data_IF_008791824820
#
_entry.id   IF_008791824820
#
_cell.length_a   1.000
_cell.length_b   1.000
_cell.length_c   1.000
_cell.angle_alpha   90.00
_cell.angle_beta   90.00
_cell.angle_gamma   90.00
#
_symmetry.space_group_name_H-M   'P 1'
#
loop_
_entity.id
_entity.type
_entity.pdbx_description
1 polymer ?
#
# COMPACT_ATOMS: atom_id res chain seq x y z
N UNK A 1 -17.92 -14.17 15.53
CA UNK A 1 -18.37 -15.16 17.08
C UNK A 1 -19.94 -14.89 17.46
N UNK A 2 -20.56 -15.85 16.86
CA UNK A 2 -21.97 -15.58 17.02
C UNK A 2 -22.92 -15.67 18.20
N UNK A 3 -22.40 -14.96 19.40
CA UNK A 3 -23.02 -14.45 20.26
C UNK A 3 -23.09 -13.22 21.08
N UNK A 4 -23.19 -12.03 19.91
CA UNK A 4 -23.10 -10.83 20.12
C UNK A 4 -22.20 -10.26 20.97
N UNK A 5 -21.40 -10.83 22.22
CA UNK A 5 -20.46 -10.08 22.50
C UNK A 5 -19.01 -9.93 21.61
N UNK A 6 -18.97 -8.76 22.44
CA UNK A 6 -17.53 -8.12 22.07
C UNK A 6 -16.32 -8.30 22.44
N UNK A 7 -15.55 -9.24 21.47
CA UNK A 7 -14.51 -10.19 22.53
C UNK A 7 -13.07 -9.40 21.94
N UNK A 8 -11.92 -8.98 23.10
CA UNK A 8 -11.06 -8.61 22.63
C UNK A 8 -10.55 -9.12 21.34
N UNK A 9 -9.87 -8.89 20.30
CA UNK A 9 -9.15 -9.25 19.25
C UNK A 9 -7.78 -8.93 19.00
N UNK A 10 -6.91 -9.06 18.86
CA UNK A 10 -5.59 -8.51 18.55
C UNK A 10 -5.33 -9.01 16.79
N UNK A 11 -4.99 -8.16 16.13
CA UNK A 11 -4.44 -8.17 14.80
C UNK A 11 -2.51 -8.94 15.41
N UNK A 12 -1.85 -10.15 15.20
CA UNK A 12 -0.70 -10.76 15.28
C UNK A 12 -0.07 -10.18 14.10
N UNK A 13 1.07 -9.95 14.52
CA UNK A 13 2.00 -9.28 13.19
C UNK A 13 3.31 -10.48 13.30
N UNK A 14 3.82 -11.23 12.30
CA UNK A 14 4.83 -12.21 12.36
C UNK A 14 6.08 -11.62 11.44
N UNK A 15 7.29 -11.41 12.09
CA UNK A 15 8.57 -11.11 10.61
C UNK A 15 9.38 -12.80 10.73
N UNK A 16 9.40 -13.21 9.68
CA UNK A 16 10.61 -14.10 9.74
C UNK A 16 11.39 -14.24 8.36
N UNK A 17 12.37 -14.48 8.76
CA UNK A 17 13.91 -14.53 7.86
C UNK A 17 14.65 -15.75 7.86
N UNK A 18 14.74 -16.60 6.68
CA UNK A 18 15.75 -17.29 6.63
C UNK A 18 14.96 -18.62 7.27
N UNK A 19 14.01 -18.54 7.63
CA UNK A 19 13.13 -19.93 8.07
C UNK A 19 12.75 -19.48 9.46
N UNK A 20 13.42 -18.40 10.38
CA UNK A 20 13.31 -18.10 11.92
C UNK A 20 12.24 -17.02 12.00
N UNK A 21 11.27 -16.81 12.71
CA UNK A 21 10.70 -15.91 13.40
C UNK A 21 11.68 -14.70 13.98
N UNK A 22 11.39 -13.99 13.59
CA UNK A 22 12.62 -12.76 14.17
C UNK A 22 11.86 -12.06 14.98
N UNK A 23 10.48 -11.75 15.05
CA UNK A 23 9.70 -10.98 15.59
C UNK A 23 8.28 -11.14 15.67
N UNK A 24 7.58 -10.97 16.77
CA UNK A 24 6.17 -11.16 17.13
C UNK A 24 5.53 -9.70 17.31
N UNK A 25 4.61 -9.42 16.86
CA UNK A 25 3.70 -7.91 17.69
C UNK A 25 2.31 -8.23 17.83
N UNK A 26 1.71 -8.14 18.84
CA UNK A 26 0.16 -7.74 19.09
C UNK A 26 -0.38 -6.48 18.54
N UNK A 27 -1.45 -6.13 17.87
CA UNK A 27 -1.62 -5.11 17.54
C UNK A 27 -3.21 -4.70 17.85
N UNK A 28 -3.87 -3.94 18.29
CA UNK A 28 -5.16 -3.54 18.34
C UNK A 28 -6.07 -2.91 17.15
N UNK A 29 -4.98 -2.50 15.75
CA UNK A 29 -5.84 -2.30 14.96
C UNK A 29 -6.24 -3.10 13.96
N UNK A 30 -7.26 -3.38 13.40
CA UNK A 30 -8.23 -4.44 12.83
C UNK A 30 -7.65 -4.93 11.48
N UNK A 31 -6.73 -3.76 10.55
CA UNK A 31 -6.28 -3.93 9.67
C UNK A 31 -4.98 -3.72 9.64
N UNK A 32 -4.39 -4.94 8.57
CA UNK A 32 -2.53 -4.71 8.59
C UNK A 32 -2.17 -3.27 8.52
N UNK A 33 -2.95 -2.43 7.28
CA UNK A 33 -2.03 -1.06 6.26
C UNK A 33 -1.60 -0.53 7.96
N UNK A 34 -1.76 -0.68 9.12
CA UNK A 34 -1.45 0.28 10.12
C UNK A 34 -0.38 -0.26 10.95
N UNK A 35 -0.53 -1.61 10.86
CA UNK A 35 0.80 -2.19 11.89
C UNK A 35 2.10 -2.03 11.22
N UNK A 36 1.81 -2.02 9.93
CA UNK A 36 3.55 -2.02 9.38
C UNK A 36 4.36 -1.06 9.45
N UNK A 37 3.80 0.23 9.78
CA UNK A 37 4.69 1.54 10.22
C UNK A 37 5.53 1.20 11.85
N UNK A 38 4.69 0.81 12.95
CA UNK A 38 4.44 0.70 13.93
C UNK A 38 5.90 -0.73 14.57
N UNK A 39 5.71 -1.79 13.81
CA UNK A 39 6.05 -3.08 14.01
C UNK A 39 7.56 -2.48 12.89
N UNK A 40 7.98 -2.09 11.81
CA UNK A 40 8.98 -2.08 11.54
C UNK A 40 9.86 -1.24 12.50
N UNK A 41 9.59 0.13 12.78
CA UNK A 41 10.18 1.14 14.13
C UNK A 41 11.03 -0.06 14.67
N UNK A 42 10.18 -0.92 15.07
CA UNK A 42 10.52 -1.76 16.49
C UNK A 42 11.76 -2.55 16.02
N UNK A 43 11.24 -3.24 14.73
CA UNK A 43 11.97 -4.64 13.93
C UNK A 43 13.11 -3.57 13.74
N UNK A 44 13.43 -2.25 12.95
CA UNK A 44 14.63 -1.17 12.83
C UNK A 44 15.41 -0.93 14.14
N UNK A 45 15.15 -0.86 15.37
CA UNK A 45 15.60 -0.37 16.34
C UNK A 45 16.33 -2.16 17.05
N UNK A 46 15.26 -3.19 16.85
CA UNK A 46 16.16 -4.07 17.65
C UNK A 46 16.94 -4.65 16.56
N UNK A 47 17.45 -4.63 15.40
CA UNK A 47 18.28 -5.26 14.76
C UNK A 47 18.75 -4.10 13.08
N UNK A 48 18.89 -3.10 13.99
CA UNK A 48 19.09 -1.83 12.65
C UNK A 48 19.43 -1.76 11.62
N UNK A 49 19.94 -0.97 10.56
CA UNK A 49 20.04 -1.04 9.17
C UNK A 49 20.11 -2.54 8.40
N UNK A 50 20.26 -3.66 8.96
CA UNK A 50 19.99 -4.83 8.54
C UNK A 50 18.68 -5.49 7.90
N UNK A 51 17.76 -4.39 8.03
CA UNK A 51 16.53 -4.76 6.86
C UNK A 51 16.75 -4.20 5.72
N UNK A 52 16.65 -4.50 4.56
CA UNK A 52 16.80 -3.44 3.48
C UNK A 52 16.07 -4.13 2.55
N UNK A 53 15.21 -5.11 3.02
CA UNK A 53 14.01 -5.65 1.97
C UNK A 53 12.68 -5.99 3.29
N UNK A 54 11.49 -5.73 2.58
CA UNK A 54 10.64 -6.21 3.12
C UNK A 54 9.36 -6.90 2.39
N UNK A 55 8.86 -7.79 2.53
CA UNK A 55 7.97 -8.66 1.99
C UNK A 55 6.40 -8.45 2.39
N UNK A 56 5.51 -8.34 2.02
CA UNK A 56 4.18 -8.43 2.75
C UNK A 56 2.81 -8.77 1.61
N UNK A 57 1.83 -9.13 2.31
CA UNK A 57 0.40 -9.11 1.45
C UNK A 57 -0.11 -7.94 0.79
N UNK A 58 -0.93 -8.21 0.23
CA UNK A 58 -1.73 -6.70 -0.32
C UNK A 58 -2.72 -6.14 0.74
N UNK A 59 -2.46 -7.14 1.97
CA UNK A 59 -3.23 -6.37 3.49
C UNK A 59 -2.30 -5.02 4.02
N UNK A 60 -0.80 -4.83 3.48
CA UNK A 60 0.01 -3.50 4.17
C UNK A 60 -0.16 -2.52 3.00
N UNK A 61 -0.89 -2.46 1.89
CA UNK A 61 -0.46 -2.07 0.72
C UNK A 61 -1.08 -0.38 1.12
N UNK A 62 -0.68 0.38 1.03
CA UNK A 62 -1.05 2.16 1.46
C UNK A 62 0.37 2.84 0.80
N UNK A 63 -0.01 4.07 0.22
CA UNK A 63 0.72 5.14 0.20
C UNK A 63 1.52 5.45 1.43
N UNK A 64 0.72 5.55 2.55
CA UNK A 64 1.52 5.55 3.38
C UNK A 64 2.86 4.69 4.24
N UNK A 65 2.87 3.78 3.96
CA UNK A 65 3.62 2.44 4.02
C UNK A 65 4.53 2.70 3.16
N UNK A 66 4.09 3.03 1.69
CA UNK A 66 5.45 3.05 0.42
C UNK A 66 6.21 4.10 0.78
N UNK A 67 5.19 5.44 0.83
CA UNK A 67 6.38 6.48 1.60
C UNK A 67 7.31 6.24 2.74
N UNK A 68 7.14 5.72 4.13
CA UNK A 68 7.57 5.42 4.81
C UNK A 68 8.88 3.94 4.85
N UNK A 69 8.58 3.32 3.73
CA UNK A 69 9.62 2.28 3.63
C UNK A 69 10.66 3.18 2.64
N UNK A 70 10.18 4.09 1.67
CA UNK A 70 10.88 4.56 1.00
C UNK A 70 11.84 5.73 1.37
N UNK A 71 11.34 6.56 2.87
CA UNK A 71 12.10 7.16 3.35
C UNK A 71 13.14 6.40 4.46
N UNK A 72 13.05 5.40 4.44
CA UNK A 72 13.70 4.76 5.22
C UNK A 72 15.14 3.51 4.61
N UNK A 73 15.10 3.81 3.39
CA UNK A 73 15.46 2.97 2.14
C UNK A 73 15.41 1.67 2.03
N UNK A 74 13.97 0.75 2.29
CA UNK A 74 13.24 -0.16 2.55
C UNK A 74 13.00 -0.95 1.19
N UNK A 75 13.47 -1.93 0.74
CA UNK A 75 13.02 -2.14 -0.84
C UNK A 75 11.59 -2.88 -0.60
N UNK A 76 10.30 -2.44 -0.72
CA UNK A 76 9.22 -3.05 -0.93
C UNK A 76 9.00 -4.09 -1.78
N UNK A 77 8.35 -5.46 -0.94
CA UNK A 77 8.04 -6.52 -1.91
C UNK A 77 6.11 -6.53 -1.28
N UNK A 78 5.68 -5.58 -1.44
CA UNK A 78 4.11 -5.80 -1.12
C UNK A 78 3.05 -6.15 -2.47
N UNK A 79 2.67 -7.12 -2.31
CA UNK A 79 1.17 -7.68 -3.09
C UNK A 79 0.49 -6.47 -3.83
N UNK A 80 0.29 -5.87 -4.30
CA UNK A 80 -0.57 -4.85 -4.97
C UNK A 80 -1.85 -5.15 -4.55
N UNK A 81 -3.23 -4.19 -3.83
CA UNK A 81 -4.88 -4.63 -3.82
C UNK A 81 -5.25 -5.14 -4.76
N UNK A 82 -5.14 -4.82 -6.24
CA UNK A 82 -5.76 -4.81 -7.38
C UNK A 82 -4.89 -6.16 -8.18
N UNK A 83 -4.10 -6.59 -7.74
CA UNK A 83 -3.67 -7.27 -8.63
C UNK A 83 -4.18 -8.72 -8.95
N UNK A 84 -5.35 -9.70 -8.21
CA UNK A 84 -6.11 -10.58 -8.73
C UNK A 84 -7.51 -9.78 -9.78
N UNK A 85 -7.39 -8.80 -9.24
CA UNK A 85 -8.53 -8.34 -10.07
C UNK A 85 -7.82 -7.86 -11.55
N UNK A 86 -7.13 -7.34 -11.16
CA UNK A 86 -6.22 -6.71 -12.95
C UNK A 86 -5.62 -8.03 -13.96
N UNK A 87 -6.03 -9.16 -13.43
CA UNK A 87 -6.21 -10.23 -14.65
C UNK A 87 -7.37 -10.37 -15.12
N UNK A 88 -8.71 -10.10 -14.73
CA UNK A 88 -9.55 -10.17 -15.08
C UNK A 88 -10.04 -9.20 -16.25
N UNK A 89 -10.55 -9.56 -17.41
CA UNK A 89 -10.68 -9.20 -18.83
C UNK A 89 -11.56 -7.56 -19.16
N UNK A 90 -12.90 -7.87 -17.88
CA UNK A 90 -13.58 -7.04 -17.84
C UNK A 90 -12.50 -5.31 -17.06
N UNK A 91 -11.77 -5.59 -16.28
CA UNK A 91 -10.57 -4.53 -15.60
C UNK A 91 -9.92 -4.48 -16.39
N UNK A 92 -9.43 -5.36 -17.23
CA UNK A 92 -8.22 -4.79 -18.66
C UNK A 92 -9.10 -4.00 -19.37
N UNK A 93 -10.12 -3.94 -19.91
CA UNK A 93 -10.90 -3.39 -21.16
C UNK A 93 -11.73 -2.12 -20.61
N UNK A 94 -11.63 -1.75 -19.17
CA UNK A 94 -12.02 -1.05 -18.58
C UNK A 94 -11.14 0.12 -19.01
N UNK A 95 -12.24 1.30 -19.62
CA UNK A 95 -11.78 2.62 -20.70
C UNK A 95 -11.67 3.82 -19.65
N UNK A 96 -12.42 3.77 -18.40
CA UNK A 96 -12.13 4.72 -17.95
C UNK A 96 -11.05 5.04 -16.77
N UNK A 97 -10.10 3.70 -16.68
CA UNK A 97 -9.44 3.49 -15.65
C UNK A 97 -8.06 3.99 -16.47
N UNK A 98 -7.39 5.50 -15.71
CA UNK A 98 -6.35 5.53 -15.79
C UNK A 98 -4.93 4.67 -16.39
N UNK A 99 -4.58 3.07 -15.72
CA UNK A 99 -4.15 1.92 -16.12
C UNK A 99 -4.26 1.64 -17.20
N UNK A 100 -5.44 1.72 -17.79
CA UNK A 100 -5.74 1.33 -19.20
C UNK A 100 -5.43 2.81 -20.24
N UNK A 101 -4.97 3.89 -20.30
CA UNK A 101 -4.85 4.66 -21.21
C UNK A 101 -3.24 4.98 -21.57
N UNK A 102 -3.39 5.22 -22.60
CA UNK A 102 -2.03 5.64 -23.39
C UNK A 102 -1.13 6.79 -22.55
N UNK A 103 0.10 6.81 -21.86
CA UNK A 103 0.55 7.82 -21.32
C UNK A 103 1.86 8.38 -22.29
N UNK A 104 1.33 9.85 -22.69
CA UNK A 104 2.51 10.58 -23.27
C UNK A 104 3.83 11.15 -22.50
N UNK A 105 5.35 11.06 -22.29
CA UNK A 105 5.95 11.62 -21.56
C UNK A 105 6.63 12.49 -21.58
N UNK A 106 6.13 12.73 -23.21
CA UNK A 106 7.10 14.27 -23.68
C UNK A 106 6.21 15.31 -23.26
N UNK A 107 4.72 15.07 -23.51
CA UNK A 107 3.54 16.39 -23.32
C UNK A 107 2.94 16.19 -21.80
N UNK A 108 3.31 15.31 -20.88
CA UNK A 108 2.68 14.96 -19.89
C UNK A 108 1.22 15.02 -19.92
N UNK A 109 0.46 13.90 -20.53
CA UNK A 109 -1.05 14.14 -20.75
C UNK A 109 -0.84 12.16 -21.32
N UNK A 110 -2.28 12.16 -20.66
CA UNK A 110 -2.99 10.88 -21.09
C UNK A 110 -4.41 10.68 -22.28
N UNK A 111 -4.11 9.97 -23.46
CA UNK A 111 -4.87 9.48 -23.96
C UNK A 111 -5.57 8.52 -23.82
N UNK A 112 -6.95 9.16 -23.90
CA UNK A 112 -8.06 8.09 -23.68
C UNK A 112 -8.58 7.88 -24.21
N UNK A 113 -9.80 6.84 -24.16
CA UNK A 113 -10.16 5.43 -25.58
C UNK A 113 -10.85 6.93 -26.82
N UNK A 114 -11.45 7.62 -26.05
CA UNK A 114 -12.09 8.45 -27.32
C UNK A 114 -10.80 9.77 -27.81
N UNK A 115 -10.00 9.46 -27.78
CA UNK A 115 -8.39 10.25 -28.63
C UNK A 115 -8.32 11.65 -27.91
N UNK A 116 -9.21 11.75 -26.92
CA UNK A 116 -9.43 13.28 -26.02
C UNK A 116 -7.99 13.36 -25.46
N UNK A 117 -6.73 14.37 -25.07
CA UNK A 117 -5.98 14.87 -24.79
C UNK A 117 -6.18 15.23 -22.94
N UNK A 118 -6.01 14.41 -22.10
CA UNK A 118 -6.07 14.40 -20.70
C UNK A 118 -4.89 15.05 -20.14
N UNK A 119 -4.38 16.38 -19.55
CA UNK A 119 -3.85 16.94 -19.16
C UNK A 119 -3.64 17.50 -17.57
N UNK A 120 -2.96 17.01 -17.10
CA UNK A 120 -3.16 18.01 -15.18
C UNK A 120 -3.41 18.89 -15.52
N UNK A 121 -4.44 19.56 -14.50
CA UNK A 121 -5.28 20.27 -13.97
C UNK A 121 -5.11 21.00 -12.69
N UNK A 122 -4.76 20.08 -12.17
CA UNK A 122 -4.33 20.44 -10.31
C UNK A 122 -3.68 19.41 -9.62
N UNK A 123 -3.66 19.58 -8.23
CA UNK A 123 -3.46 18.90 -7.40
C UNK A 123 -4.44 18.76 -6.14
N UNK A 124 -5.02 17.78 -5.98
CA UNK A 124 -5.96 17.19 -5.12
C UNK A 124 -5.07 16.72 -3.47
N UNK A 125 -5.19 17.39 -2.55
CA UNK A 125 -4.72 16.79 -1.27
C UNK A 125 -6.16 15.93 -0.47
N UNK A 126 -5.67 15.06 0.01
CA UNK A 126 -6.96 14.45 0.88
C UNK A 126 -6.21 13.58 2.20
N UNK A 127 -6.62 14.56 3.54
CA UNK A 127 -6.38 13.65 4.92
C UNK A 127 -7.58 12.50 4.87
N UNK A 128 -6.56 11.68 5.32
CA UNK A 128 -7.29 10.50 5.70
C UNK A 128 -7.66 10.69 7.60
N UNK A 129 -8.81 9.62 7.99
CA UNK A 129 -8.67 9.61 9.49
C UNK A 129 -7.80 9.77 10.80
N UNK A 130 -6.73 9.22 10.16
CA UNK A 130 -5.57 8.92 10.78
C UNK A 130 -4.47 10.09 10.66
N UNK A 131 -4.88 10.85 9.80
CA UNK A 131 -4.08 12.61 9.60
C UNK A 131 -2.96 12.60 8.43
N UNK A 132 -2.84 11.14 8.00
CA UNK A 132 -1.93 11.01 6.53
C UNK A 132 -2.59 11.96 5.42
N UNK A 133 -2.07 12.99 4.93
CA UNK A 133 -2.24 13.47 3.57
C UNK A 133 -1.33 12.88 2.32
N UNK A 134 -2.76 12.66 1.58
CA UNK A 134 -2.17 11.84 -0.23
C UNK A 134 -2.19 12.79 -1.31
N UNK A 135 -1.37 12.67 -1.76
CA UNK A 135 -1.28 13.81 -3.02
C UNK A 135 -2.19 13.14 -4.37
N UNK A 136 -3.23 13.57 -5.27
CA UNK A 136 -3.60 12.78 -6.11
C UNK A 136 -3.55 14.05 -7.93
N UNK A 137 -2.96 13.87 -8.58
CA UNK A 137 -2.88 14.76 -9.65
C UNK A 137 -4.40 14.37 -10.49
N UNK A 138 -5.00 15.14 -10.72
CA UNK A 138 -6.37 15.29 -11.89
C UNK A 138 -5.62 15.58 -13.00
#
# INVERSE_FOLDING_TARGET
MKNGQLKPAYNIQCATNGGYIVDIEGFSNPADVRTLTPFMDKLLKKYDTRINRVVADSGYESEENYLYLRKKKIKPFIKPLNYEVKKIRKYKNEISRKENMTYCKAEDYYLCHNNKKLKFEKMIYRKNKYGFKSESKV
#
